data_IF_514454600261
#
_entry.id   IF_514454600261
#
_cell.length_a   1.000
_cell.length_b   1.000
_cell.length_c   1.000
_cell.angle_alpha   90.00
_cell.angle_beta   90.00
_cell.angle_gamma   90.00
#
_symmetry.space_group_name_H-M   'P 1'
#
loop_
_entity.id
_entity.type
_entity.pdbx_description
1 polymer ?
#
# COMPACT_ATOMS: atom_id res chain seq x y z
N UNK A 1 21.98 -9.72 2.57
CA UNK A 1 22.06 -9.70 2.57
C UNK A 1 20.94 -9.61 3.22
N UNK A 2 19.75 -9.10 2.89
CA UNK A 2 19.27 -9.24 3.00
C UNK A 2 17.92 -9.01 2.61
N UNK A 3 17.86 -8.81 3.41
CA UNK A 3 16.57 -8.92 3.21
C UNK A 3 15.80 -8.33 2.46
N UNK A 4 15.56 -8.48 2.18
CA UNK A 4 14.41 -7.85 1.64
C UNK A 4 13.03 -7.88 1.99
N UNK A 5 12.85 -7.76 2.58
CA UNK A 5 11.39 -7.35 2.17
C UNK A 5 11.01 -6.28 1.92
N UNK A 6 9.52 -6.32 2.27
CA UNK A 6 9.06 -4.87 1.33
C UNK A 6 9.42 -3.68 2.01
N UNK A 7 10.46 -3.10 1.70
CA UNK A 7 10.77 -1.69 2.21
C UNK A 7 10.27 -0.49 1.65
N UNK A 8 9.79 -0.69 0.22
CA UNK A 8 8.93 0.45 -0.54
C UNK A 8 7.50 0.34 -0.91
N UNK A 9 7.01 1.23 -1.37
CA UNK A 9 5.40 1.48 -1.59
C UNK A 9 5.50 0.32 -2.99
N UNK A 10 6.45 0.56 -3.54
CA UNK A 10 6.75 -0.12 -5.04
C UNK A 10 7.03 -1.85 -5.33
N UNK A 11 7.83 -2.14 -3.98
CA UNK A 11 8.14 -3.56 -3.41
C UNK A 11 6.47 -3.96 -3.01
N UNK A 12 5.77 -3.43 -2.19
CA UNK A 12 4.52 -4.15 -1.96
C UNK A 12 3.47 -4.23 -3.03
N UNK A 13 3.82 -3.42 -3.97
CA UNK A 13 2.66 -3.33 -4.97
C UNK A 13 2.99 -4.49 -6.38
N UNK A 14 4.49 -4.62 -6.51
CA UNK A 14 4.74 -5.80 -6.88
C UNK A 14 4.31 -7.03 -6.39
N UNK A 15 4.11 -7.21 -5.12
CA UNK A 15 4.31 -7.86 -4.15
C UNK A 15 2.62 -7.93 -4.55
N UNK A 16 1.72 -7.47 -4.61
CA UNK A 16 0.38 -7.71 -4.51
C UNK A 16 0.07 -8.15 -6.31
N UNK A 17 0.80 -7.57 -6.89
CA UNK A 17 0.85 -7.86 -8.51
C UNK A 17 1.14 -9.39 -8.82
N UNK A 18 2.28 -9.88 -8.00
CA UNK A 18 2.45 -11.37 -8.33
C UNK A 18 1.56 -12.26 -7.64
N UNK A 19 0.80 -11.80 -6.89
CA UNK A 19 -0.55 -12.58 -5.52
C UNK A 19 -1.48 -12.67 -7.48
N UNK A 20 -2.05 -11.42 -7.61
CA UNK A 20 -3.04 -11.61 -8.49
C UNK A 20 -2.82 -12.35 -9.92
N UNK A 21 -1.61 -12.23 -10.29
CA UNK A 21 -1.14 -13.35 -11.41
C UNK A 21 -1.00 -14.62 -10.96
N UNK A 22 -0.47 -15.28 -9.72
CA UNK A 22 -0.38 -16.47 -9.50
C UNK A 22 -1.83 -17.15 -9.49
N UNK A 23 -1.54 -18.10 -10.67
CA UNK A 23 -3.13 -19.32 -10.72
C UNK A 23 -3.13 -20.04 -9.39
N UNK A 24 -1.99 -20.18 -8.52
CA UNK A 24 -2.61 -20.88 -7.92
C UNK A 24 -2.50 -19.87 -6.25
N UNK A 25 -2.71 -19.08 -6.52
CA UNK A 25 -3.52 -18.23 -5.13
C UNK A 25 -4.53 -18.30 -5.19
N UNK A 26 -5.42 -18.67 -3.79
CA UNK A 26 -6.80 -18.24 -3.25
C UNK A 26 -7.49 -17.58 -4.01
N UNK A 27 -8.41 -17.68 -4.85
CA UNK A 27 -9.26 -16.20 -5.02
C UNK A 27 -9.79 -14.91 -4.06
N UNK A 28 -10.17 -15.94 -2.44
CA UNK A 28 -9.25 -14.48 -1.92
C UNK A 28 -8.97 -13.78 -1.66
N UNK A 29 -7.31 -14.54 -1.68
CA UNK A 29 -6.20 -14.03 -1.37
C UNK A 29 -5.89 -12.79 -2.95
N UNK A 30 -6.49 -12.99 -3.98
CA UNK A 30 -5.61 -12.71 -5.03
C UNK A 30 -7.28 -11.67 -5.10
N UNK A 31 -8.59 -11.20 -4.32
CA UNK A 31 -9.65 -10.06 -4.54
C UNK A 31 -8.84 -8.93 -3.57
N UNK A 32 -8.29 -10.04 -2.71
CA UNK A 32 -7.58 -8.64 -1.19
C UNK A 32 -6.15 -8.00 -1.80
N UNK A 33 -5.56 -9.02 -2.68
CA UNK A 33 -4.53 -8.36 -3.12
C UNK A 33 -5.02 -6.79 -4.81
N UNK A 34 -5.73 -7.38 -4.84
CA UNK A 34 -6.46 -6.57 -5.98
C UNK A 34 -6.83 -5.20 -5.41
N UNK A 35 -7.60 -5.26 -4.43
CA UNK A 35 -7.58 -4.17 -3.24
C UNK A 35 -7.15 -3.22 -2.65
N UNK A 36 -6.12 -3.74 -2.27
CA UNK A 36 -4.42 -3.44 -1.71
C UNK A 36 -3.72 -2.45 -2.68
N UNK A 37 -3.28 -3.38 -3.72
CA UNK A 37 -2.84 -2.44 -4.94
C UNK A 37 -3.63 -1.15 -5.47
N UNK A 38 -4.97 -1.31 -5.67
CA UNK A 38 -5.85 -0.41 -5.84
C UNK A 38 -5.89 1.02 -4.40
N UNK A 39 -5.62 0.57 -3.58
CA UNK A 39 -5.37 1.64 -2.35
C UNK A 39 -4.22 2.30 -2.44
N UNK A 40 -3.29 1.53 -2.90
CA UNK A 40 -1.84 1.53 -3.03
C UNK A 40 -1.27 2.67 -4.25
N UNK A 41 -2.28 1.85 -5.43
CA UNK A 41 -1.83 3.15 -5.94
C UNK A 41 -2.70 4.39 -6.14
N UNK A 42 -3.58 4.87 -5.10
CA UNK A 42 -4.14 5.95 -4.91
C UNK A 42 -3.33 6.35 -3.85
N UNK A 43 -3.03 5.89 -2.89
CA UNK A 43 -1.58 6.64 -1.84
C UNK A 43 -0.59 7.11 -2.80
N UNK A 44 -0.31 6.48 -3.67
CA UNK A 44 1.04 6.83 -4.60
C UNK A 44 0.90 8.13 -5.07
N UNK A 45 -0.84 7.79 -6.09
CA UNK A 45 -0.86 9.40 -6.49
C UNK A 45 -0.92 10.75 -5.84
N UNK A 46 -1.66 10.21 -4.25
CA UNK A 46 -1.49 11.86 -3.48
C UNK A 46 -0.76 12.04 -2.75
N UNK A 47 0.47 10.92 -3.03
CA UNK A 47 1.99 11.25 -2.29
C UNK A 47 2.60 11.31 -3.72
N UNK A 48 2.54 11.29 -4.71
CA UNK A 48 3.55 11.22 -5.78
C UNK A 48 4.41 12.53 -5.93
N UNK A 49 4.81 13.23 -5.44
CA UNK A 49 5.52 14.62 -5.58
C UNK A 49 6.91 14.21 -4.28
N UNK A 50 5.71 13.48 -2.88
CA UNK A 50 7.02 13.29 -2.32
C UNK A 50 7.58 11.85 -2.49
N UNK A 51 7.15 10.72 -3.31
CA UNK A 51 8.00 9.76 -3.73
C UNK A 51 9.18 10.05 -4.63
N UNK A 52 8.34 10.94 -5.55
CA UNK A 52 9.59 11.63 -6.71
C UNK A 52 10.81 12.33 -5.56
N UNK A 53 10.30 12.73 -4.47
CA UNK A 53 11.68 13.34 -4.03
C UNK A 53 12.49 12.01 -2.86
N UNK A 54 11.92 11.01 -2.93
CA UNK A 54 12.93 10.10 -2.23
C UNK A 54 12.15 9.52 -1.24
N UNK A 55 10.92 9.66 -1.32
CA UNK A 55 9.91 9.27 0.03
C UNK A 55 9.69 8.20 -0.47
N UNK A 56 10.02 6.65 -0.74
CA UNK A 56 9.91 5.74 -0.74
C UNK A 56 8.96 4.58 0.19
N UNK A 57 8.83 4.83 0.95
CA UNK A 57 8.40 4.02 2.60
C UNK A 57 7.33 3.19 2.34
N UNK A 58 7.05 1.89 2.55
CA UNK A 58 5.62 1.20 2.36
C UNK A 58 4.92 1.91 3.52
N UNK A 59 3.55 1.92 2.90
CA UNK A 59 2.60 2.72 4.10
C UNK A 59 2.68 1.69 4.43
N UNK A 60 1.91 1.31 6.00
CA UNK A 60 1.00 0.78 6.88
C UNK A 60 -0.53 0.91 6.39
N UNK A 61 -1.13 -0.35 6.66
CA UNK A 61 -3.03 -0.49 6.34
C UNK A 61 -3.31 0.97 6.92
N UNK A 62 -2.76 1.40 8.03
CA UNK A 62 -4.06 2.57 8.94
C UNK A 62 -3.30 3.74 7.96
N UNK A 63 -1.97 3.96 7.70
CA UNK A 63 -1.37 5.11 6.74
C UNK A 63 -2.16 5.14 5.44
N UNK A 64 -2.98 4.18 4.57
CA UNK A 64 -3.65 3.96 3.83
C UNK A 64 -4.99 4.14 3.47
N UNK A 65 -4.99 3.71 4.67
CA UNK A 65 -6.61 3.74 5.36
C UNK A 65 -7.06 5.50 5.30
N UNK A 66 -6.00 6.11 6.49
CA UNK A 66 -6.03 7.84 6.92
C UNK A 66 -6.11 8.44 5.11
N UNK A 67 -5.04 8.15 4.50
CA UNK A 67 -5.02 8.62 3.20
C UNK A 67 -6.36 9.17 2.49
N UNK A 68 -7.16 7.67 2.42
CA UNK A 68 -8.26 7.82 1.65
C UNK A 68 -9.49 8.38 2.35
N UNK A 69 -9.02 8.12 3.74
CA UNK A 69 -10.70 8.58 4.67
C UNK A 69 -9.74 9.31 5.90
N UNK A 70 -9.44 10.92 5.76
CA UNK A 70 -8.77 11.51 6.54
C UNK A 70 -9.56 11.94 7.64
N UNK A 71 -11.41 11.68 7.50
CA UNK A 71 -12.21 12.40 8.31
C UNK A 71 -12.73 11.54 9.16
N UNK A 72 -12.30 10.01 9.34
CA UNK A 72 -12.23 9.08 10.19
C UNK A 72 -12.04 9.69 11.58
N UNK A 73 -12.50 8.95 12.37
CA UNK A 73 -12.24 9.20 13.86
C UNK A 73 -10.86 8.64 14.45
N UNK A 74 -10.38 7.23 13.68
CA UNK A 74 -9.48 6.89 14.27
C UNK A 74 -8.34 8.03 13.77
N UNK A 75 -8.53 8.66 12.49
CA UNK A 75 -7.33 8.88 12.04
C UNK A 75 -7.15 10.69 12.69
N UNK A 76 -7.97 11.27 13.39
CA UNK A 76 -7.98 12.21 13.63
C UNK A 76 -6.89 12.18 15.36
N UNK A 77 -7.27 11.04 15.59
CA UNK A 77 -6.38 10.24 16.61
C UNK A 77 -5.16 10.42 16.96
N UNK A 78 -4.64 10.24 15.86
CA UNK A 78 -3.58 10.55 15.44
C UNK A 78 -2.83 11.64 15.20
N UNK A 79 -3.26 12.68 15.32
CA UNK A 79 -2.82 13.19 14.65
C UNK A 79 -1.79 13.78 16.25
N UNK A 80 -1.90 13.77 16.43
CA UNK A 80 -0.68 15.08 17.66
C UNK A 80 0.28 15.06 17.25
#
# INVERSE_FOLDING_TARGET
KITNLMKSIEDHMEHDKKIIDDPQANPAARRHAKEELHDLEEYAEHHKEEIAAGDHHDPNALEVFCDLHPDEPECLVYDD
#
